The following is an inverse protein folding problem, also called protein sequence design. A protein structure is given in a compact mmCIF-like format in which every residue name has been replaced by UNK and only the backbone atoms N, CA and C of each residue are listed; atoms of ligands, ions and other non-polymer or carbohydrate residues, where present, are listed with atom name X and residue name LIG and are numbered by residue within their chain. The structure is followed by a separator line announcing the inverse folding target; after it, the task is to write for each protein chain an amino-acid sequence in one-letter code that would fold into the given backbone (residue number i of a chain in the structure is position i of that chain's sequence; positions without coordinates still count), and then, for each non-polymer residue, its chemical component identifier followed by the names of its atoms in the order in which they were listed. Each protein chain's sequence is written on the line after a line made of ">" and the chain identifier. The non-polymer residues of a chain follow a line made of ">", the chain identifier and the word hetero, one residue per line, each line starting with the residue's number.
data_IF_811782643930
#
_entry.id   IF_811782643930
#
_cell.length_a   1.000
_cell.length_b   1.000
_cell.length_c   1.000
_cell.angle_alpha   90.00
_cell.angle_beta   90.00
_cell.angle_gamma   90.00
#
_symmetry.space_group_name_H-M   'P 1'
#
loop_
_entity.id
_entity.type
_entity.pdbx_description
1 polymer ?
#
# COMPACT_ATOMS: atom_id res chain seq x y z
N UNK A 1 14.51 6.80 -11.35
CA UNK A 1 15.15 6.74 -10.32
C UNK A 1 15.55 5.12 -10.42
N UNK A 2 16.75 4.83 -10.05
CA UNK A 2 17.15 3.18 -9.67
C UNK A 2 16.47 1.91 -10.22
N UNK A 3 15.81 2.08 -11.05
CA UNK A 3 15.40 1.12 -11.68
C UNK A 3 16.21 0.40 -12.45
N UNK A 4 17.83 0.34 -12.51
CA UNK A 4 18.58 -0.03 -13.24
C UNK A 4 19.69 -0.33 -12.29
N UNK A 5 19.63 -0.51 -10.89
CA UNK A 5 20.33 -0.37 -10.04
C UNK A 5 20.55 -1.73 -9.39
N UNK A 6 21.92 -2.73 -8.97
CA UNK A 6 21.90 -3.76 -8.91
C UNK A 6 21.73 -3.77 -7.17
N UNK A 7 20.77 -4.87 -6.94
CA UNK A 7 20.05 -5.65 -5.75
C UNK A 7 21.67 -5.63 -4.75
N UNK A 8 22.91 -5.56 -5.12
CA UNK A 8 23.64 -6.02 -4.26
C UNK A 8 24.04 -4.49 -3.92
N UNK A 9 23.95 -3.27 -4.53
CA UNK A 9 24.61 -2.37 -4.25
C UNK A 9 22.90 -1.27 -3.75
N UNK A 10 21.81 -1.68 -3.66
CA UNK A 10 20.76 -0.50 -2.91
C UNK A 10 19.43 -1.27 -2.21
N UNK A 11 20.23 -3.13 -2.16
CA UNK A 11 19.12 -3.71 -1.11
C UNK A 11 20.04 -3.81 0.44
N UNK A 12 19.30 -4.06 1.40
CA UNK A 12 18.91 -4.19 2.53
C UNK A 12 20.19 -4.88 3.05
N UNK A 13 21.44 -3.77 2.81
CA UNK A 13 22.65 -4.72 3.38
C UNK A 13 22.91 -5.03 4.66
N UNK A 14 22.40 -4.01 5.51
CA UNK A 14 22.49 -5.02 7.01
C UNK A 14 21.71 -6.50 7.25
N UNK A 15 20.50 -6.51 6.25
CA UNK A 15 20.10 -8.06 6.63
C UNK A 15 21.41 -8.70 5.75
N UNK A 16 21.86 -8.27 5.05
CA UNK A 16 23.12 -9.35 3.68
C UNK A 16 23.87 -9.69 4.41
N UNK A 17 24.22 -8.89 5.93
CA UNK A 17 25.44 -9.35 6.54
C UNK A 17 26.06 -10.45 7.99
N UNK A 18 26.10 -11.34 6.72
CA UNK A 18 26.95 -12.94 6.87
C UNK A 18 27.09 -13.08 8.42
N UNK A 19 25.78 -13.59 9.18
CA UNK A 19 26.28 -14.36 10.37
C UNK A 19 26.96 -15.79 10.20
N UNK A 20 27.09 -16.41 8.71
CA UNK A 20 28.03 -17.73 8.22
C UNK A 20 28.74 -17.32 6.74
N UNK A 21 29.62 -18.40 6.75
CA UNK A 21 30.40 -18.48 5.49
C UNK A 21 29.90 -19.02 4.16
N UNK A 22 28.39 -19.05 4.45
CA UNK A 22 27.61 -19.50 3.33
C UNK A 22 26.94 -18.37 2.42
N UNK A 23 27.07 -16.96 2.54
CA UNK A 23 26.32 -15.45 1.83
C UNK A 23 25.06 -16.00 2.09
N UNK A 24 23.93 -16.84 3.26
CA UNK A 24 22.59 -16.92 3.37
C UNK A 24 22.20 -15.83 4.31
N UNK A 25 21.16 -15.36 4.05
CA UNK A 25 20.41 -14.47 4.49
C UNK A 25 19.57 -15.05 5.57
N UNK A 26 19.29 -14.96 6.71
CA UNK A 26 18.93 -15.51 8.04
C UNK A 26 17.63 -14.62 7.75
N UNK A 27 16.53 -15.26 7.92
CA UNK A 27 15.26 -13.89 7.78
C UNK A 27 14.51 -14.61 8.97
N UNK A 28 14.31 -14.28 10.28
CA UNK A 28 13.25 -13.90 11.34
C UNK A 28 11.82 -13.23 11.00
N UNK A 29 11.05 -13.93 10.96
CA UNK A 29 9.44 -13.80 10.36
C UNK A 29 9.18 -13.31 11.33
N UNK A 30 9.39 -13.59 12.77
CA UNK A 30 8.99 -12.57 13.78
C UNK A 30 9.34 -11.45 14.16
N UNK A 31 10.48 -10.72 13.25
CA UNK A 31 11.00 -9.41 13.72
C UNK A 31 10.22 -8.75 12.40
N UNK A 32 9.52 -7.33 13.17
CA UNK A 32 8.54 -6.44 11.91
C UNK A 32 10.10 -5.85 11.26
N UNK A 33 11.18 -5.32 11.29
CA UNK A 33 11.62 -4.77 10.22
C UNK A 33 12.45 -6.23 9.04
N UNK A 34 12.58 -7.32 9.24
CA UNK A 34 12.35 -8.34 8.92
C UNK A 34 11.49 -8.35 7.63
N UNK A 35 10.35 -8.28 8.14
CA UNK A 35 9.10 -8.36 7.47
C UNK A 35 9.21 -7.28 6.26
N UNK A 36 9.01 -5.98 7.13
CA UNK A 36 9.25 -4.48 6.56
C UNK A 36 10.01 -4.63 4.64
N UNK A 37 11.66 -5.01 5.32
CA UNK A 37 12.46 -4.81 4.67
C UNK A 37 11.72 -5.84 3.21
N UNK A 38 11.78 -7.32 3.72
CA UNK A 38 11.61 -8.41 2.57
C UNK A 38 10.50 -7.84 2.01
N UNK A 39 9.35 -7.36 2.35
CA UNK A 39 8.10 -6.45 1.31
C UNK A 39 8.28 -5.13 0.56
N UNK A 40 9.19 -4.55 1.08
CA UNK A 40 9.52 -3.56 0.39
C UNK A 40 10.64 -3.70 -0.73
N UNK A 41 11.57 -4.68 -0.26
CA UNK A 41 12.05 -5.73 -1.65
C UNK A 41 11.22 -6.00 -2.53
N UNK A 42 10.36 -6.72 -1.97
CA UNK A 42 9.65 -7.60 -3.46
C UNK A 42 8.81 -6.47 -4.20
N UNK A 43 8.21 -5.34 -3.52
CA UNK A 43 7.83 -4.64 -4.50
C UNK A 43 9.00 -4.01 -5.44
N UNK A 44 9.98 -3.99 -4.71
CA UNK A 44 11.01 -2.98 -5.96
C UNK A 44 11.51 -4.19 -6.36
N UNK A 45 11.43 -5.26 -6.64
CA UNK A 45 11.54 -6.25 -7.86
C UNK A 45 10.27 -5.98 -8.99
N UNK A 46 8.76 -5.78 -8.17
CA UNK A 46 7.80 -5.64 -9.34
C UNK A 46 8.21 -4.16 -10.27
N UNK A 47 9.41 -3.02 -9.50
CA UNK A 47 9.48 -1.77 -10.30
C UNK A 47 10.52 -2.19 -11.40
N UNK A 48 12.04 -3.27 -11.16
CA UNK A 48 12.68 -3.67 -11.78
C UNK A 48 12.51 -4.49 -13.01
N UNK A 49 11.43 -5.30 -12.85
CA UNK A 49 10.97 -6.31 -13.77
C UNK A 49 10.05 -5.08 -14.88
N UNK A 50 9.54 -3.97 -14.44
CA UNK A 50 8.62 -3.24 -15.45
C UNK A 50 10.10 -2.40 -16.09
N UNK A 51 10.92 -2.23 -15.14
CA UNK A 51 11.86 -1.57 -16.15
C UNK A 51 12.85 -1.91 -17.31
N UNK A 52 13.20 -3.49 -16.73
CA UNK A 52 13.74 -4.12 -17.93
C UNK A 52 13.13 -4.83 -19.07
N UNK A 53 11.84 -5.18 -19.24
CA UNK A 53 10.64 -4.79 -19.96
C UNK A 53 10.87 -3.65 -20.81
N UNK A 54 10.99 -2.64 -19.99
CA UNK A 54 10.64 -1.17 -21.08
C UNK A 54 12.25 -1.03 -21.74
N UNK A 55 13.54 -1.83 -21.17
CA UNK A 55 14.58 -1.30 -21.77
C UNK A 55 15.30 -2.31 -22.72
N UNK A 56 14.33 -3.64 -22.53
CA UNK A 56 14.43 -4.87 -23.30
C UNK A 56 13.65 -4.59 -25.11
N UNK A 57 12.71 -3.39 -24.63
CA UNK A 57 11.93 -2.67 -26.18
C UNK A 57 12.59 -1.72 -26.32
N UNK A 58 13.35 -0.63 -25.82
CA UNK A 58 14.36 -0.02 -26.54
C UNK A 58 15.83 -0.18 -26.87
N UNK A 59 16.20 -1.38 -26.74
CA UNK A 59 17.34 -1.86 -27.02
C UNK A 59 17.05 -2.90 -28.15
N UNK A 60 16.03 -2.84 -28.97
CA UNK A 60 15.66 -3.69 -30.27
C UNK A 60 16.43 -3.81 -31.05
N UNK A 61 17.70 -2.71 -31.15
CA UNK A 61 18.87 -2.32 -31.88
C UNK A 61 20.53 -2.74 -31.44
N UNK A 62 21.03 -2.69 -30.45
CA UNK A 62 21.97 -3.16 -30.11
C UNK A 62 22.49 -3.98 -28.62
N UNK A 63 23.59 -5.06 -29.06
CA UNK A 63 24.22 -5.82 -28.41
C UNK A 63 23.48 -6.82 -27.05
N UNK A 64 23.65 -8.14 -27.23
CA UNK A 64 22.87 -9.07 -25.90
C UNK A 64 24.11 -9.08 -25.30
N UNK A 65 23.74 -8.54 -24.15
CA UNK A 65 23.94 -9.17 -22.44
C UNK A 65 23.52 -8.37 -21.13
N UNK A 66 21.98 -8.28 -21.23
CA UNK A 66 21.64 -7.55 -19.97
C UNK A 66 21.13 -8.80 -19.14
N UNK A 67 21.90 -8.48 -18.04
CA UNK A 67 21.51 -9.65 -16.53
C UNK A 67 20.59 -9.71 -16.03
N UNK A 68 19.30 -10.44 -16.03
CA UNK A 68 18.01 -10.02 -15.36
C UNK A 68 18.75 -9.51 -13.71
N UNK A 69 17.91 -8.11 -13.43
CA UNK A 69 18.66 -8.26 -12.21
C UNK A 69 17.29 -7.85 -11.20
N UNK A 70 16.64 -8.00 -11.45
CA UNK A 70 15.52 -8.08 -10.99
C UNK A 70 15.40 -9.52 -10.21
N UNK A 71 15.07 -11.00 -10.46
CA UNK A 71 15.41 -11.92 -9.40
C UNK A 71 16.23 -11.96 -8.22
N UNK A 72 17.38 -10.91 -8.53
CA UNK A 72 18.03 -10.87 -6.86
C UNK A 72 17.13 -10.11 -5.55
N UNK A 73 16.13 -9.29 -6.19
CA UNK A 73 15.35 -8.59 -4.66
C UNK A 73 14.11 -9.81 -4.63
N UNK A 74 13.76 -11.07 -5.21
CA UNK A 74 13.27 -12.19 -4.13
C UNK A 74 13.79 -12.77 -3.77
N UNK A 75 15.02 -13.62 -5.10
CA UNK A 75 15.64 -14.63 -4.45
C UNK A 75 16.54 -14.82 -3.06
N UNK A 76 16.85 -13.55 -3.45
CA UNK A 76 17.76 -13.06 -1.87
C UNK A 76 16.52 -13.63 -0.37
N UNK A 77 15.64 -13.73 -0.95
CA UNK A 77 15.18 -13.94 0.34
C UNK A 77 14.25 -15.50 0.27
N UNK A 78 14.31 -16.04 -0.42
CA UNK A 78 14.03 -17.33 -0.78
C UNK A 78 12.33 -17.54 -1.37
N UNK A 79 12.38 -16.48 -2.15
CA UNK A 79 11.34 -16.15 -2.84
C UNK A 79 11.17 -16.81 -4.44
N UNK A 80 10.31 -17.27 -5.10
CA UNK A 80 10.26 -17.53 -6.41
C UNK A 80 8.61 -16.59 -7.47
N UNK A 81 9.27 -16.07 -8.34
CA UNK A 81 7.88 -15.54 -8.60
C UNK A 81 7.27 -16.68 -9.32
N UNK A 82 5.85 -16.44 -8.61
CA UNK A 82 4.78 -17.62 -9.60
C UNK A 82 4.29 -17.10 -10.80
N UNK A 83 4.05 -15.42 -10.46
CA UNK A 83 3.23 -15.61 -11.62
C UNK A 83 3.73 -13.44 -11.93
N UNK A 84 3.41 -12.80 -13.49
CA UNK A 84 3.29 -11.72 -13.14
C UNK A 84 1.69 -10.63 -13.49
N UNK A 85 1.77 -9.80 -12.81
CA UNK A 85 0.26 -9.21 -13.35
C UNK A 85 0.72 -7.85 -14.12
N UNK A 86 -0.53 -8.23 -15.04
CA UNK A 86 -0.46 -7.39 -16.18
C UNK A 86 -1.84 -6.99 -16.33
N UNK A 87 -1.60 -5.47 -16.85
CA UNK A 87 -3.12 -5.05 -17.59
C UNK A 87 -3.05 -3.95 -18.64
N UNK A 88 -3.93 -4.70 -19.39
CA UNK A 88 -4.64 -3.72 -20.56
C UNK A 88 -5.78 -2.56 -19.95
N UNK A 89 -4.89 -1.35 -19.72
CA UNK A 89 -5.43 -0.30 -19.19
C UNK A 89 -5.52 1.39 -20.37
N UNK A 90 -6.78 1.38 -20.88
CA UNK A 90 -6.93 2.48 -21.48
C UNK A 90 -7.19 3.38 -20.77
N UNK A 91 -7.54 3.88 -18.98
CA UNK A 91 -7.90 4.76 -18.48
C UNK A 91 -6.54 5.89 -18.81
N UNK A 92 -6.62 7.25 -18.95
CA UNK A 92 -5.64 8.46 -18.86
C UNK A 92 -4.61 8.09 -18.10
N UNK A 93 -4.79 7.80 -16.49
CA UNK A 93 -3.88 7.29 -15.92
C UNK A 93 -2.73 6.37 -15.85
N UNK A 94 -3.24 5.30 -16.75
CA UNK A 94 -2.69 4.01 -17.47
C UNK A 94 -1.90 4.46 -18.69
N UNK A 95 -2.05 5.32 -19.24
CA UNK A 95 -1.84 6.33 -20.46
C UNK A 95 -0.56 7.36 -20.12
N UNK A 96 -0.85 7.61 -18.89
CA UNK A 96 -0.13 9.45 -18.40
C UNK A 96 1.35 8.29 -18.23
N UNK A 97 1.33 7.52 -17.72
CA UNK A 97 2.72 6.43 -17.52
C UNK A 97 3.38 6.07 -18.80
N UNK A 98 2.86 6.41 -19.82
CA UNK A 98 2.79 5.93 -20.89
C UNK A 98 3.84 7.58 -22.19
N UNK A 99 4.45 8.04 -22.13
CA UNK A 99 4.49 8.73 -22.56
C UNK A 99 5.68 8.20 -23.71
N UNK A 100 4.80 7.85 -24.75
CA UNK A 100 5.85 8.07 -26.21
C UNK A 100 4.74 6.97 -27.10
N UNK A 101 4.79 7.37 -28.26
CA UNK A 101 4.06 7.23 -29.40
C UNK A 101 2.61 6.34 -29.51
N UNK A 102 1.37 6.76 -29.99
CA UNK A 102 0.32 6.26 -30.22
C UNK A 102 0.27 5.49 -31.77
N UNK A 103 1.35 4.82 -31.96
CA UNK A 103 1.01 4.34 -33.18
C UNK A 103 1.50 2.77 -33.24
N UNK A 104 1.30 1.87 -31.75
CA UNK A 104 1.50 0.63 -32.03
C UNK A 104 0.94 -0.35 -31.01
N UNK A 105 0.17 -0.19 -31.10
CA UNK A 105 -0.77 -1.40 -30.28
C UNK A 105 -1.33 -1.31 -28.82
N UNK A 106 -1.98 -2.38 -28.27
CA UNK A 106 -2.52 -2.31 -27.15
C UNK A 106 -1.30 -3.17 -26.28
N UNK A 107 -0.69 -2.01 -25.44
CA UNK A 107 0.71 -2.84 -24.68
C UNK A 107 0.26 -3.19 -23.24
N UNK A 108 0.51 -4.23 -22.78
CA UNK A 108 0.60 -5.01 -21.61
C UNK A 108 1.62 -4.12 -20.64
N UNK A 109 1.42 -3.48 -19.42
CA UNK A 109 2.39 -3.09 -18.39
C UNK A 109 2.48 -3.82 -16.97
N UNK A 110 3.46 -4.53 -16.85
CA UNK A 110 3.69 -5.13 -15.55
C UNK A 110 3.14 -3.45 -14.09
N UNK A 111 2.26 -4.44 -13.32
CA UNK A 111 1.83 -3.18 -12.12
C UNK A 111 2.03 -4.25 -10.92
N UNK A 112 2.44 -5.47 -10.95
CA UNK A 112 2.27 -6.12 -9.37
C UNK A 112 3.08 -7.62 -10.01
N UNK A 113 3.13 -8.11 -9.27
CA UNK A 113 3.87 -9.67 -8.94
C UNK A 113 3.22 -10.64 -7.97
N UNK A 114 3.23 -11.65 -7.86
CA UNK A 114 2.64 -12.59 -6.81
C UNK A 114 4.50 -13.52 -6.99
N UNK A 115 4.63 -13.82 -5.93
CA UNK A 115 5.94 -13.95 -5.22
C UNK A 115 5.35 -15.33 -4.23
N UNK A 116 6.27 -16.62 -4.26
CA UNK A 116 6.06 -17.79 -3.84
C UNK A 116 7.02 -18.14 -2.63
N UNK A 117 6.84 -18.19 -1.53
CA UNK A 117 7.43 -18.73 -0.25
C UNK A 117 8.37 -19.86 -0.12
N UNK A 118 10.11 -20.19 -0.68
CA UNK A 118 10.24 -21.35 -0.84
C UNK A 118 11.34 -21.43 0.09
N UNK A 119 11.06 -22.21 1.48
CA UNK A 119 12.23 -22.40 2.87
C UNK A 119 13.25 -22.57 2.02
N UNK A 120 14.60 -22.27 2.74
CA UNK A 120 15.91 -22.95 2.09
C UNK A 120 15.82 -24.76 2.30
N UNK A 121 16.62 -25.75 1.75
CA UNK A 121 16.91 -26.83 2.20
C UNK A 121 15.70 -28.09 2.08
N UNK A 122 14.10 -27.61 2.20
CA UNK A 122 13.22 -28.57 2.49
C UNK A 122 12.54 -28.02 3.84
N UNK A 123 12.85 -27.29 4.43
CA UNK A 123 12.69 -27.02 6.05
C UNK A 123 11.19 -26.82 6.13
N UNK A 124 10.56 -26.79 7.21
CA UNK A 124 9.51 -26.54 7.26
C UNK A 124 8.99 -25.36 7.40
N UNK A 125 8.13 -24.39 6.92
CA UNK A 125 7.39 -23.19 6.87
C UNK A 125 7.40 -22.37 8.27
N UNK A 126 8.50 -20.87 8.19
CA UNK A 126 8.24 -20.73 9.81
C UNK A 126 6.74 -20.72 9.96
N UNK A 127 6.00 -20.54 10.95
CA UNK A 127 4.65 -20.36 11.07
C UNK A 127 4.21 -18.58 10.62
N UNK A 128 5.12 -17.64 10.94
CA UNK A 128 4.66 -16.79 10.54
C UNK A 128 5.02 -15.94 9.25
N UNK A 129 5.86 -16.96 8.48
CA UNK A 129 6.11 -16.46 7.21
C UNK A 129 4.92 -16.56 6.57
N UNK A 130 5.01 -15.74 5.19
CA UNK A 130 3.79 -15.71 4.39
C UNK A 130 4.09 -17.43 3.14
N UNK A 131 2.66 -17.83 2.85
CA UNK A 131 3.12 -18.88 1.48
C UNK A 131 3.33 -18.06 0.07
N UNK A 132 2.33 -16.98 0.49
CA UNK A 132 2.41 -15.88 -1.27
C UNK A 132 2.48 -14.36 -0.21
N UNK A 133 3.40 -13.78 -1.38
CA UNK A 133 3.23 -12.40 -1.73
C UNK A 133 2.71 -11.62 -2.54
N UNK A 134 1.75 -11.12 -2.69
CA UNK A 134 1.03 -10.43 -3.81
C UNK A 134 1.63 -8.58 -3.69
N UNK A 135 2.85 -8.16 -4.49
CA UNK A 135 3.55 -7.09 -4.44
C UNK A 135 3.11 -6.38 -6.01
N UNK A 136 2.47 -4.94 -5.63
CA UNK A 136 2.44 -3.78 -6.26
C UNK A 136 3.00 -2.49 -6.14
N UNK A 137 3.41 -2.54 -7.38
CA UNK A 137 4.24 -1.27 -7.87
C UNK A 137 3.42 0.06 -8.27
N UNK A 138 4.46 1.23 -7.67
CA UNK A 138 3.33 2.75 -8.20
C UNK A 138 3.41 3.08 -9.32
N UNK A 139 3.60 4.76 -9.28
CA UNK A 139 4.28 4.91 -10.67
C UNK A 139 5.30 5.10 -11.14
N UNK A 140 5.88 4.65 -12.48
CA UNK A 140 7.57 5.22 -12.84
C UNK A 140 7.36 6.47 -12.93
N UNK A 141 8.44 6.71 -12.34
CA UNK A 141 8.73 8.42 -12.69
C UNK A 141 9.92 8.52 -13.18
N UNK A 142 9.37 9.22 -14.83
CA UNK A 142 10.56 9.38 -15.73
C UNK A 142 11.46 10.67 -15.53
N UNK A 143 10.64 11.62 -15.13
CA UNK A 143 11.54 13.15 -14.54
C UNK A 143 11.33 13.46 -13.55
N UNK A 144 12.27 14.50 -13.14
CA UNK A 144 12.23 15.06 -11.51
C UNK A 144 11.28 15.92 -11.33
N UNK A 145 10.60 16.73 -12.43
CA UNK A 145 9.30 17.25 -12.01
C UNK A 145 8.19 17.54 -11.65
N UNK A 146 8.15 16.04 -11.16
CA UNK A 146 6.56 15.34 -11.00
C UNK A 146 6.05 14.97 -9.55
N UNK A 147 6.50 15.70 -8.77
CA UNK A 147 5.84 15.50 -7.60
C UNK A 147 4.23 16.00 -7.45
N UNK A 148 4.35 16.51 -7.75
CA UNK A 148 2.69 17.32 -7.79
C UNK A 148 1.75 16.92 -8.59
N UNK A 149 2.35 16.73 -9.90
CA UNK A 149 1.66 15.91 -11.09
C UNK A 149 1.20 14.95 -10.81
N UNK A 150 2.06 13.74 -9.90
CA UNK A 150 1.94 12.64 -9.83
C UNK A 150 1.15 12.65 -8.72
N UNK A 151 1.00 13.20 -7.69
CA UNK A 151 -0.06 13.43 -6.57
C UNK A 151 -1.54 14.45 -7.25
N UNK A 152 -1.66 15.23 -7.88
CA UNK A 152 -2.35 15.05 -8.88
C UNK A 152 -3.30 14.08 -9.69
N UNK A 153 -2.81 13.21 -10.49
CA UNK A 153 -3.10 12.21 -11.10
C UNK A 153 -3.27 11.03 -10.15
N UNK A 154 -2.85 10.58 -9.33
CA UNK A 154 -3.36 9.82 -8.25
C UNK A 154 -4.27 10.39 -7.66
N UNK A 155 -4.45 11.34 -7.47
CA UNK A 155 -5.78 11.73 -6.50
C UNK A 155 -6.95 11.92 -7.54
N UNK A 156 -7.03 12.25 -8.58
CA UNK A 156 -8.20 12.22 -9.85
C UNK A 156 -8.11 10.17 -9.96
N UNK A 157 -7.24 9.32 -9.97
CA UNK A 157 -7.31 7.70 -10.17
C UNK A 157 -7.90 7.15 -8.79
N UNK A 158 -7.62 8.12 -7.53
CA UNK A 158 -7.94 7.54 -6.63
C UNK A 158 -9.40 7.78 -6.56
N UNK A 159 -10.15 9.44 -7.06
CA UNK A 159 -11.28 9.22 -7.54
C UNK A 159 -11.78 8.39 -8.16
N UNK A 160 -11.43 7.76 -9.54
CA UNK A 160 -11.82 6.93 -10.52
C UNK A 160 -11.23 5.51 -10.16
N UNK A 161 -11.15 4.71 -9.25
CA UNK A 161 -10.28 3.79 -8.96
C UNK A 161 -11.60 2.19 -9.73
N UNK A 162 -12.54 2.72 -9.71
CA UNK A 162 -13.84 1.34 -10.04
C UNK A 162 -13.26 1.93 -12.04
N UNK A 163 -13.05 2.71 -12.43
CA UNK A 163 -12.94 2.67 -13.84
C UNK A 163 -11.56 2.01 -14.45
N UNK A 164 -10.27 1.99 -13.62
CA UNK A 164 -9.19 1.36 -13.77
C UNK A 164 -8.81 -0.47 -13.98
N UNK A 165 -8.56 -0.69 -14.63
CA UNK A 165 -8.74 -2.53 -14.95
C UNK A 165 -7.77 -3.15 -13.86
N UNK A 166 -6.92 -2.24 -13.24
CA UNK A 166 -5.57 -2.85 -12.02
C UNK A 166 -6.11 -3.33 -11.32
N UNK A 167 -7.28 -2.54 -10.65
CA UNK A 167 -8.09 -2.54 -9.06
C UNK A 167 -8.98 -3.69 -9.45
N UNK A 168 -9.68 -4.20 -10.63
CA UNK A 168 -10.54 -5.40 -10.94
C UNK A 168 -9.78 -6.34 -11.12
N UNK A 169 -8.82 -6.65 -11.78
CA UNK A 169 -7.98 -7.11 -12.04
C UNK A 169 -6.98 -7.86 -10.92
N UNK A 170 -6.42 -6.82 -10.05
CA UNK A 170 -6.05 -7.29 -8.67
C UNK A 170 -6.56 -7.98 -7.38
N UNK A 171 -8.22 -8.05 -7.78
CA UNK A 171 -8.83 -8.32 -6.85
C UNK A 171 -9.33 -10.03 -7.18
N UNK A 172 -9.34 -10.17 -8.41
CA UNK A 172 -9.93 -11.82 -9.28
C UNK A 172 -8.39 -11.77 -8.83
N UNK A 173 -6.77 -11.53 -9.21
CA UNK A 173 -5.88 -12.64 -8.95
C UNK A 173 -5.72 -13.04 -7.86
N UNK A 174 -5.83 -11.89 -6.60
CA UNK A 174 -5.77 -12.56 -5.24
C UNK A 174 -6.80 -13.08 -4.53
N UNK A 175 -8.06 -12.95 -5.38
CA UNK A 175 -9.19 -13.83 -4.78
C UNK A 175 -8.65 -15.53 -5.41
N UNK A 176 -8.44 -15.87 -6.55
CA UNK A 176 -7.65 -17.02 -6.96
C UNK A 176 -6.53 -17.90 -6.27
N UNK A 177 -6.48 -17.16 -5.75
CA UNK A 177 -5.19 -17.87 -4.22
C UNK A 177 -6.19 -17.89 -3.31
N UNK A 178 -7.32 -18.00 -2.54
CA UNK A 178 -8.32 -18.29 -1.79
C UNK A 178 -9.71 -19.30 -2.60
N UNK A 179 -9.56 -19.86 -2.92
CA UNK A 179 -10.77 -21.36 -3.36
C UNK A 179 -12.10 -21.10 -2.28
N UNK A 180 -13.42 -20.63 -3.01
CA UNK A 180 -14.91 -20.74 -2.68
C UNK A 180 -14.87 -21.44 -1.26
N UNK A 181 -14.32 -22.99 -1.61
CA UNK A 181 -14.56 -24.04 0.03
C UNK A 181 -13.88 -23.43 0.96
N UNK A 182 -13.17 -22.73 1.30
CA UNK A 182 -12.64 -21.86 2.39
C UNK A 182 -13.24 -20.90 3.73
N UNK A 183 -14.39 -19.99 2.68
CA UNK A 183 -15.45 -19.60 3.84
C UNK A 183 -16.38 -20.49 4.92
N UNK A 184 -15.73 -21.16 5.60
CA UNK A 184 -16.81 -21.56 6.72
C UNK A 184 -15.94 -21.44 7.96
N UNK A 185 -16.17 -20.35 9.31
CA UNK A 185 -15.35 -20.86 10.49
C UNK A 185 -14.24 -20.03 10.74
N UNK A 186 -14.68 -18.72 12.04
CA UNK A 186 -14.02 -16.92 12.01
C UNK A 186 -12.53 -17.99 12.69
N UNK A 187 -11.91 -16.79 12.15
CA UNK A 187 -10.24 -16.89 12.73
C UNK A 187 -9.28 -16.94 11.40
N UNK A 188 -8.17 -16.39 10.85
CA UNK A 188 -7.53 -16.11 9.94
C UNK A 188 -6.39 -17.50 10.08
N UNK A 189 -6.73 -18.79 10.04
CA UNK A 189 -5.83 -19.77 9.69
C UNK A 189 -6.69 -21.13 8.68
N UNK A 190 -5.92 -20.82 7.09
CA UNK A 190 -6.65 -21.61 6.18
C UNK A 190 -5.47 -22.94 6.29
N UNK A 191 -5.85 -23.75 6.99
CA UNK A 191 -5.83 -25.28 7.02
C UNK A 191 -5.88 -25.88 5.11
N UNK A 192 -4.97 -26.14 4.51
CA UNK A 192 -5.74 -26.65 3.43
C UNK A 192 -4.43 -27.61 3.14
N UNK A 193 -5.06 -29.23 2.74
CA UNK A 193 -4.41 -30.58 2.14
C UNK A 193 -2.70 -30.81 2.50
N UNK A 194 -2.80 -31.60 3.12
CA UNK A 194 -1.86 -33.20 2.84
C UNK A 194 -0.59 -32.41 4.28
N UNK A 195 -0.28 -31.51 4.36
CA UNK A 195 0.81 -30.85 5.36
C UNK A 195 1.28 -29.14 6.43
N UNK A 196 -0.35 -29.81 7.72
CA UNK A 196 -0.48 -29.26 8.45
C UNK A 196 0.05 -27.94 8.51
N UNK A 197 -0.41 -27.05 7.54
CA UNK A 197 0.27 -25.58 7.60
C UNK A 197 -0.69 -24.52 6.69
N UNK A 198 -0.99 -23.61 7.81
CA UNK A 198 -1.89 -22.29 7.48
C UNK A 198 -1.57 -21.85 6.14
N UNK A 199 -2.48 -21.92 4.90
CA UNK A 199 -1.94 -21.15 4.10
C UNK A 199 -1.97 -19.12 3.93
N UNK A 200 -0.55 -18.76 4.12
CA UNK A 200 -0.93 -16.79 4.49
C UNK A 200 -0.52 -16.43 3.28
N UNK A 201 -1.22 -15.50 3.03
CA UNK A 201 -1.15 -14.44 1.75
C UNK A 201 -0.51 -13.22 1.96
N UNK A 202 0.12 -12.52 1.61
CA UNK A 202 0.37 -10.71 2.39
C UNK A 202 0.00 -10.26 1.01
N UNK A 203 -0.54 -8.69 1.36
CA UNK A 203 -0.08 -7.60 0.48
C UNK A 203 0.90 -6.95 0.66
N UNK A 204 1.24 -6.39 -0.31
CA UNK A 204 2.22 -5.30 -0.12
C UNK A 204 2.22 -4.15 -1.60
N UNK A 205 2.38 -3.05 -1.49
CA UNK A 205 2.41 -2.39 -2.40
C UNK A 205 3.09 -0.64 -2.16
N UNK A 206 3.38 0.27 -3.11
CA UNK A 206 3.93 1.37 -2.99
C UNK A 206 3.26 2.10 -3.86
N UNK A 207 2.79 3.50 -3.43
CA UNK A 207 2.48 4.60 -3.60
C UNK A 207 1.34 4.32 -4.63
N UNK A 208 1.10 4.35 -5.83
CA UNK A 208 -0.26 4.03 -6.33
C UNK A 208 -0.48 2.19 -6.01
N UNK A 209 0.60 1.56 -5.93
CA UNK A 209 0.35 -0.13 -5.66
C UNK A 209 -0.09 -0.42 -4.17
N UNK A 210 0.22 0.58 -3.22
CA UNK A 210 -0.47 0.86 -2.01
C UNK A 210 -1.73 1.03 -2.16
N UNK A 211 -2.42 1.73 -3.05
CA UNK A 211 -3.69 2.11 -3.00
C UNK A 211 -4.40 0.74 -3.70
N UNK A 212 -3.69 0.06 -4.68
CA UNK A 212 -4.20 -1.28 -4.87
C UNK A 212 -4.31 -2.37 -3.89
N UNK A 213 -2.97 -2.46 -3.29
CA UNK A 213 -3.14 -3.37 -2.15
C UNK A 213 -4.37 -3.39 -1.14
N UNK A 214 -4.37 -1.61 -0.78
CA UNK A 214 -4.83 -1.25 0.42
C UNK A 214 -6.72 -1.80 -0.32
N UNK A 215 -7.05 -1.34 -1.60
CA UNK A 215 -8.39 -1.87 -2.31
C UNK A 215 -8.70 -3.50 -2.42
N UNK A 216 -7.64 -4.10 -2.35
CA UNK A 216 -7.72 -5.41 -2.66
C UNK A 216 -7.94 -5.52 -0.92
N UNK A 217 -7.40 -5.41 -0.52
CA UNK A 217 -7.20 -5.60 1.79
C UNK A 217 -8.70 -5.72 1.92
N UNK A 218 -9.55 -4.58 1.41
CA UNK A 218 -10.58 -3.95 1.70
C UNK A 218 -11.86 -5.17 1.30
N UNK A 219 -11.72 -5.25 -0.31
CA UNK A 219 -12.57 -6.55 -0.54
C UNK A 219 -12.44 -7.53 0.15
N UNK A 220 -11.21 -8.46 0.46
CA UNK A 220 -11.08 -9.85 1.28
C UNK A 220 -11.57 -9.39 2.24
N UNK A 221 -11.43 -8.29 3.28
CA UNK A 221 -12.60 -8.20 4.26
C UNK A 221 -13.64 -8.29 4.06
N UNK A 222 -13.91 -7.20 3.60
CA UNK A 222 -14.77 -6.61 3.30
C UNK A 222 -16.50 -7.82 2.69
N UNK A 223 -15.90 -9.15 2.02
CA UNK A 223 -16.83 -9.68 1.50
C UNK A 223 -16.10 -11.36 1.48
N UNK A 224 -15.18 -11.41 2.69
CA UNK A 224 -14.60 -12.99 2.52
C UNK A 224 -13.95 -13.13 3.79
N UNK A 225 -14.82 -12.12 4.62
CA UNK A 225 -13.69 -11.67 6.52
C UNK A 225 -12.68 -12.38 7.05
N UNK A 226 -11.91 -12.10 5.49
CA UNK A 226 -10.02 -12.33 5.57
C UNK A 226 -9.58 -11.54 5.98
N UNK A 227 -8.64 -11.46 6.90
CA UNK A 227 -7.87 -10.39 7.87
C UNK A 227 -6.20 -10.42 7.03
N UNK A 228 -6.18 -10.10 5.87
CA UNK A 228 -4.93 -10.32 5.44
C UNK A 228 -4.08 -9.53 5.70
N UNK A 229 -2.69 -10.11 6.22
CA UNK A 229 -1.39 -9.19 6.06
C UNK A 229 -1.30 -8.03 5.45
N UNK A 230 -1.16 -6.78 5.45
CA UNK A 230 -0.97 -6.24 4.79
C UNK A 230 -0.16 -4.98 4.82
N UNK A 231 1.07 -4.81 3.74
CA UNK A 231 2.35 -3.45 3.92
C UNK A 231 2.00 -2.30 3.07
N UNK A 232 1.74 -1.08 3.37
CA UNK A 232 1.36 -0.16 2.47
C UNK A 232 2.57 0.82 2.49
N UNK A 233 3.47 1.18 1.09
CA UNK A 233 4.56 1.77 1.46
C UNK A 233 3.97 3.35 0.72
N UNK A 234 3.93 4.15 1.44
CA UNK A 234 3.67 6.11 1.15
C UNK A 234 2.43 6.20 0.24
N UNK A 235 0.78 4.99 0.69
CA UNK A 235 0.42 5.30 -0.14
C UNK A 235 -0.57 6.91 0.15
N UNK A 236 -1.28 7.34 -1.21
CA UNK A 236 -1.36 8.27 -1.23
C UNK A 236 -2.60 8.47 -0.51
N UNK A 237 -3.16 9.95 0.33
CA UNK A 237 -4.08 10.30 1.25
C UNK A 237 -3.63 11.70 0.85
N UNK A 238 -4.95 12.25 -0.11
CA UNK A 238 -5.06 13.72 0.27
C UNK A 238 -6.28 14.34 0.89
N UNK A 239 -5.69 14.92 1.77
CA UNK A 239 -6.43 15.39 3.18
C UNK A 239 -6.20 17.12 2.51
N UNK A 240 -7.18 18.02 2.90
CA UNK A 240 -7.37 19.82 2.73
C UNK A 240 -6.58 19.83 3.34
N UNK A 241 -6.39 19.94 4.66
CA UNK A 241 -5.11 20.45 5.79
C UNK A 241 -3.75 19.55 5.19
N UNK A 242 -3.65 18.62 4.54
CA UNK A 242 -2.08 18.20 4.07
C UNK A 242 -1.44 19.51 3.31
N UNK A 243 -2.05 20.23 2.61
CA UNK A 243 -2.19 21.13 1.79
C UNK A 243 -2.02 22.35 2.22
N UNK A 244 -1.76 22.70 4.09
CA UNK A 244 -1.28 23.72 4.70
C UNK A 244 0.00 23.62 5.25
N UNK A 245 1.14 24.32 5.00
CA UNK A 245 2.25 24.96 5.28
C UNK A 245 2.62 24.81 7.32
N UNK A 246 2.88 23.43 7.50
CA UNK A 246 2.66 23.56 9.32
C UNK A 246 3.81 24.12 10.11
N UNK A 247 4.70 25.13 8.53
CA UNK A 247 5.60 25.74 9.26
C UNK A 247 5.72 27.02 9.77
N UNK A 248 4.62 27.56 9.99
CA UNK A 248 3.97 28.51 11.09
C UNK A 248 3.03 28.43 12.07
N UNK A 249 3.31 28.67 13.30
CA UNK A 249 2.38 28.77 14.33
C UNK A 249 1.53 28.90 14.48
N UNK A 250 0.91 30.17 13.59
CA UNK A 250 -0.74 30.33 13.30
C UNK A 250 -1.25 29.52 12.52
N UNK A 251 -0.13 28.63 11.09
CA UNK A 251 -1.03 27.55 10.47
C UNK A 251 -1.35 26.40 11.27
N UNK A 252 -0.33 26.17 12.29
CA UNK A 252 -0.84 25.27 13.38
C UNK A 252 -2.06 25.27 13.82
N UNK A 253 -2.66 26.00 14.54
CA UNK A 253 -3.96 26.59 15.32
C UNK A 253 -5.28 27.05 13.77
N UNK A 254 -5.11 27.55 12.94
CA UNK A 254 -5.79 27.42 11.98
C UNK A 254 -6.31 25.75 11.34
N UNK A 255 -5.14 25.40 11.20
CA UNK A 255 -5.56 24.22 10.84
C UNK A 255 -6.11 23.32 12.00
N UNK A 256 -6.04 23.19 12.95
CA UNK A 256 -6.62 22.71 14.24
C UNK A 256 -8.45 23.31 14.43
N UNK A 257 -8.02 24.67 13.62
CA UNK A 257 -10.04 25.19 14.10
C UNK A 257 -10.82 24.73 12.63
N UNK A 258 -10.01 24.88 12.09
CA UNK A 258 -10.73 24.42 10.77
C UNK A 258 -11.31 23.01 10.57
N UNK A 259 -9.92 22.14 11.11
CA UNK A 259 -10.44 20.13 10.91
C UNK A 259 -11.62 20.33 12.65
N UNK A 260 -11.44 20.73 13.58
CA UNK A 260 -12.26 20.86 14.50
C UNK A 260 -13.68 21.34 14.27
N UNK A 261 -14.25 22.39 13.28
CA UNK A 261 -15.29 23.02 12.98
C UNK A 261 -15.56 22.01 11.84
N UNK A 262 -14.54 21.46 10.89
CA UNK A 262 -14.95 20.54 9.46
C UNK A 262 -15.79 18.95 10.47
N UNK A 263 -15.23 18.72 11.59
CA UNK A 263 -16.25 17.45 12.44
C UNK A 263 -17.10 17.77 12.37
N UNK A 264 -17.50 18.79 13.02
CA UNK A 264 -18.79 19.60 13.89
C UNK A 264 -19.90 19.55 12.49
N UNK A 265 -19.54 20.17 11.68
CA UNK A 265 -19.89 20.26 10.23
C UNK A 265 -20.27 18.86 9.80
N UNK A 266 -19.49 18.37 10.01
CA UNK A 266 -19.78 16.99 9.25
C UNK A 266 -20.79 15.73 9.93
N UNK A 267 -20.64 15.51 11.24
CA UNK A 267 -21.41 15.43 12.90
C UNK A 267 -22.80 15.88 12.37
N UNK A 268 -23.02 17.30 11.91
CA UNK A 268 -24.09 17.46 11.78
C UNK A 268 -25.05 17.21 10.65
N UNK A 269 -23.98 17.45 9.51
CA UNK A 269 -24.68 16.94 7.93
C UNK A 269 -24.66 14.99 7.84
N UNK A 270 -23.84 14.25 9.27
CA UNK A 270 -24.53 12.99 9.44
C UNK A 270 -25.83 12.80 9.81
N UNK A 271 -25.92 13.78 10.69
CA UNK A 271 -27.52 13.34 11.93
C UNK A 271 -28.15 13.85 10.33
N UNK A 272 -28.72 14.59 9.21
CA UNK A 272 -29.10 14.65 8.33
C UNK A 272 -29.11 13.63 7.46
N UNK A 273 -28.23 12.34 7.02
CA UNK A 273 -28.00 11.78 6.34
C UNK A 273 -27.57 10.84 7.63
N UNK A 274 -28.71 10.15 8.21
CA UNK A 274 -28.45 9.45 9.01
C UNK A 274 -28.56 7.88 8.66
N UNK A 275 -29.02 7.71 7.09
CA UNK A 275 -28.71 6.27 6.86
C UNK A 275 -27.52 5.87 5.97
N UNK A 276 -26.62 6.95 5.30
CA UNK A 276 -25.72 7.06 4.46
C UNK A 276 -24.54 7.23 5.82
N UNK A 277 -24.38 7.60 7.08
CA UNK A 277 -23.67 7.51 8.19
C UNK A 277 -24.03 6.62 8.52
N UNK A 278 -24.97 5.75 8.83
CA UNK A 278 -25.39 4.01 9.57
C UNK A 278 -24.83 3.15 8.57
N UNK A 279 -24.78 3.15 6.82
CA UNK A 279 -23.60 2.51 6.41
C UNK A 279 -22.23 2.18 6.55
N UNK A 280 -22.38 3.66 6.57
CA UNK A 280 -20.27 3.62 6.55
C UNK A 280 -19.95 3.27 8.08
N UNK A 281 -20.94 3.66 9.27
CA UNK A 281 -20.32 2.84 10.36
C UNK A 281 -20.38 1.50 10.53
N UNK A 282 -21.20 0.70 9.90
CA UNK A 282 -21.18 -0.66 9.49
C UNK A 282 -20.64 -1.13 8.42
N UNK A 283 -19.73 -0.50 7.49
CA UNK A 283 -18.64 -0.49 6.90
C UNK A 283 -17.49 -0.58 7.70
N UNK A 284 -17.38 0.73 8.55
CA UNK A 284 -16.09 0.21 9.50
C UNK A 284 -15.96 -0.45 10.60
N UNK A 285 -17.10 -0.74 10.87
CA UNK A 285 -17.04 -2.33 12.04
C UNK A 285 -16.30 -3.38 11.60
N UNK A 286 -17.58 -3.66 10.20
CA UNK A 286 -16.67 -4.82 9.40
C UNK A 286 -15.24 -4.69 9.00
N UNK A 287 -14.83 -3.73 8.52
CA UNK A 287 -13.04 -4.04 8.09
C UNK A 287 -12.05 -3.17 9.52
N UNK A 288 -13.02 -3.18 10.47
CA UNK A 288 -12.46 -2.86 11.98
C UNK A 288 -11.32 -3.84 12.84
N UNK A 289 -11.22 -5.27 12.04
CA UNK A 289 -10.38 -6.38 12.73
C UNK A 289 -9.20 -6.22 11.55
N UNK A 290 -9.21 -5.61 10.70
CA UNK A 290 -8.27 -5.53 9.76
C UNK A 290 -7.47 -4.17 9.69
N UNK A 291 -5.87 -4.92 10.07
CA UNK A 291 -4.87 -3.56 10.80
C UNK A 291 -4.14 -3.64 9.88
N UNK A 292 -4.03 -2.95 8.42
CA UNK A 292 -2.73 -3.18 7.42
C UNK A 292 -1.62 -1.66 8.25
N UNK A 293 -0.16 -2.20 8.42
CA UNK A 293 0.81 -1.78 8.50
C UNK A 293 1.06 -0.72 7.18
N UNK A 294 0.55 0.40 7.73
CA UNK A 294 0.98 1.51 7.39
C UNK A 294 2.24 2.38 7.00
N UNK A 295 3.53 2.17 6.22
CA UNK A 295 4.14 3.12 6.60
C UNK A 295 4.13 4.54 6.09
N UNK A 296 4.39 5.67 6.00
CA UNK A 296 4.44 7.12 6.36
C UNK A 296 5.92 7.80 6.27
N UNK A 297 5.94 8.57 5.67
CA UNK A 297 7.01 9.62 5.80
C UNK A 297 6.71 10.75 6.08
N UNK A 298 6.78 12.02 7.45
CA UNK A 298 6.20 13.01 7.35
C UNK A 298 6.40 14.30 6.53
N UNK A 299 7.52 14.11 5.95
CA UNK A 299 7.89 14.82 4.78
C UNK A 299 6.97 14.68 3.58
N UNK A 300 6.11 13.59 3.25
CA UNK A 300 5.81 13.18 1.92
C UNK A 300 4.28 13.90 2.18
N UNK A 301 4.32 14.95 1.00
CA UNK A 301 2.61 15.54 0.71
C UNK A 301 1.84 14.35 0.30
N UNK A 302 2.32 13.25 -0.59
CA UNK A 302 1.44 12.31 -1.16
C UNK A 302 0.70 11.63 -0.01
N UNK A 303 1.50 10.81 1.25
CA UNK A 303 0.85 10.12 1.51
C UNK A 303 0.76 10.71 3.40
N UNK A 304 1.13 11.78 3.62
CA UNK A 304 1.07 12.54 4.81
C UNK A 304 -0.60 12.93 5.22
N UNK A 305 -1.19 12.91 4.51
CA UNK A 305 -2.55 12.60 4.74
C UNK A 305 -3.29 11.96 5.57
N UNK A 306 -2.61 10.46 6.02
CA UNK A 306 -2.60 9.90 6.76
C UNK A 306 -2.42 10.08 8.18
N UNK A 307 -0.89 10.57 8.38
CA UNK A 307 -0.84 10.53 9.31
C UNK A 307 -2.05 11.93 10.10
N UNK A 308 -1.75 12.91 9.19
CA UNK A 308 -2.62 13.91 9.72
C UNK A 308 -4.28 13.53 10.28
N UNK A 309 -5.00 12.55 9.24
CA UNK A 309 -5.89 11.82 9.64
C UNK A 309 -6.20 11.11 11.03
N UNK A 310 -5.17 10.22 11.11
CA UNK A 310 -5.44 9.30 12.43
C UNK A 310 -4.83 10.40 13.65
N UNK A 311 -4.02 11.28 13.64
CA UNK A 311 -3.81 12.03 14.55
C UNK A 311 -4.54 12.91 14.92
N UNK A 312 -5.50 13.37 14.07
CA UNK A 312 -6.91 14.19 14.27
C UNK A 312 -8.02 13.59 14.88
N UNK A 313 -8.06 12.20 14.50
CA UNK A 313 -9.60 11.33 15.01
C UNK A 313 -9.03 10.88 16.66
N UNK A 314 -7.69 10.95 16.53
CA UNK A 314 -7.42 10.31 18.26
C UNK A 314 -7.46 12.11 18.83
N UNK A 315 -7.03 12.98 18.56
CA UNK A 315 -7.16 14.09 19.38
C UNK A 315 -8.94 14.20 19.37
N UNK A 316 -9.76 14.17 18.34
CA UNK A 316 -11.14 14.14 17.95
C UNK A 316 -11.59 13.18 19.25
N UNK A 317 -11.59 12.17 19.32
CA UNK A 317 -12.13 11.24 20.46
C UNK A 317 -11.52 11.85 21.58
N UNK A 318 -10.79 12.64 22.05
CA UNK A 318 -9.91 12.81 23.25
C UNK A 318 -11.19 14.06 23.64
N UNK A 319 -11.80 15.00 22.71
CA UNK A 319 -12.12 16.45 22.91
C UNK A 319 -13.41 16.14 23.02
N UNK A 320 -13.95 15.56 21.60
CA UNK A 320 -15.06 15.33 21.76
C UNK A 320 -15.99 14.35 21.23
N UNK A 321 -15.81 12.99 22.41
CA UNK A 321 -16.06 11.37 21.85
C UNK A 321 -17.44 11.65 20.79
N UNK A 322 -18.05 11.70 21.27
CA UNK A 322 -19.96 11.51 20.33
C UNK A 322 -19.72 12.04 18.92
N UNK A 323 -19.03 13.38 19.01
CA UNK A 323 -18.47 14.10 17.77
C UNK A 323 -17.63 13.40 17.02
N UNK A 324 -16.80 12.83 17.55
CA UNK A 324 -15.46 12.39 16.53
C UNK A 324 -15.53 10.93 16.19
N UNK A 325 -16.27 9.64 16.57
CA UNK A 325 -17.03 8.65 16.10
C UNK A 325 -17.76 8.43 14.73
N UNK A 326 -18.89 9.82 14.52
CA UNK A 326 -19.16 10.09 13.90
C UNK A 326 -18.69 10.59 12.64
N UNK A 327 -18.02 11.56 13.17
CA UNK A 327 -17.23 12.66 12.36
C UNK A 327 -16.01 12.18 11.24
N UNK A 328 -15.35 10.89 12.00
CA UNK A 328 -14.47 10.48 11.52
C UNK A 328 -14.55 8.97 10.59
N UNK A 329 -15.89 8.77 10.51
CA UNK A 329 -16.27 7.39 9.84
C UNK A 329 -16.94 8.36 8.26
N UNK A 330 -17.52 9.68 8.82
CA UNK A 330 -18.01 10.16 7.68
C UNK A 330 -16.74 11.40 6.61
N UNK A 331 -16.69 11.75 4.95
CA UNK A 331 -16.36 11.98 4.31
C UNK A 331 -16.56 13.18 3.72
N UNK A 332 -16.44 14.68 3.50
CA UNK A 332 -17.41 15.10 2.95
C UNK A 332 -17.85 14.74 1.24
N UNK A 333 -16.62 14.00 0.74
CA UNK A 333 -16.92 13.15 -0.77
C UNK A 333 -17.89 12.38 -0.67
N UNK A 334 -17.60 11.18 0.34
CA UNK A 334 -18.85 10.42 0.61
C UNK A 334 -20.37 10.52 0.72
N UNK A 335 -20.55 12.02 1.18
CA UNK A 335 -21.90 12.66 1.79
C UNK A 335 -22.38 13.16 0.39
N UNK A 336 -21.69 14.21 -0.41
CA UNK A 336 -22.16 14.65 -1.43
C UNK A 336 -22.26 13.61 -2.81
N UNK A 337 -21.88 12.22 -2.37
CA UNK A 337 -21.91 11.48 -3.53
C UNK A 337 -23.31 10.69 -2.93
N UNK A 338 -23.62 10.79 -1.68
CA UNK A 338 -24.77 9.81 -0.67
C UNK A 338 -26.06 11.08 -1.44
N UNK A 339 -25.97 12.39 -1.39
CA UNK A 339 -26.95 13.02 -1.71
C UNK A 339 -27.37 12.99 -3.21
N UNK A 340 -26.05 12.68 -4.50
CA UNK A 340 -26.36 12.40 -5.25
C UNK A 340 -26.85 10.75 -5.86
N UNK A 341 -27.52 10.20 -5.23
CA UNK A 341 -27.66 8.97 -5.45
C UNK A 341 -26.70 7.80 -4.98
N UNK A 342 -25.75 7.89 -5.31
CA UNK A 342 -24.09 6.92 -5.74
C UNK A 342 -23.70 6.47 -4.56
N UNK A 343 -25.33 5.34 -4.00
CA UNK A 343 -24.50 4.91 -2.59
C UNK A 343 -23.94 3.88 -2.75
N UNK A 344 -22.99 3.35 -3.90
CA UNK A 344 -22.12 2.29 -3.69
C UNK A 344 -21.02 2.14 -3.53
N UNK A 345 -20.38 3.24 -2.35
CA UNK A 345 -18.87 3.38 -1.90
C UNK A 345 -18.51 3.01 -0.58
N UNK A 346 -17.30 2.34 -0.86
CA UNK A 346 -16.43 1.87 0.41
C UNK A 346 -15.52 2.86 0.66
N UNK A 347 -15.46 2.98 2.02
CA UNK A 347 -15.03 4.04 2.64
C UNK A 347 -13.22 3.88 2.42
N UNK A 348 -13.18 5.40 1.80
CA UNK A 348 -11.64 5.45 1.28
C UNK A 348 -10.88 5.97 2.45
N UNK A 349 -11.57 5.94 4.14
CA UNK A 349 -10.68 6.03 5.12
C UNK A 349 -10.32 4.54 5.84
N UNK A 350 -9.72 4.63 6.68
CA UNK A 350 -9.02 3.13 7.30
C UNK A 350 -9.89 3.31 9.01
N UNK A 351 -10.52 2.27 9.20
CA UNK A 351 -11.06 2.32 10.57
C UNK A 351 -9.83 1.88 11.38
N UNK A 352 -8.91 1.12 11.45
CA UNK A 352 -7.63 0.64 12.39
C UNK A 352 -6.42 0.61 10.90
N UNK A 353 -5.47 0.82 11.81
CA UNK A 353 -3.78 0.40 11.09
C UNK A 353 -2.89 0.93 12.02
N UNK A 354 -1.75 -0.19 11.65
CA UNK A 354 -0.61 0.19 12.38
C UNK A 354 -0.02 1.13 11.68
N UNK A 355 0.70 2.46 11.97
CA UNK A 355 1.28 3.54 11.64
C UNK A 355 2.63 3.84 11.57
N UNK A 356 3.25 3.37 11.23
CA UNK A 356 4.40 3.47 10.96
C UNK A 356 5.61 4.70 10.39
N UNK A 357 5.44 5.64 11.06
CA UNK A 357 6.18 7.00 10.76
C UNK A 357 7.51 7.31 10.27
N UNK A 358 8.13 7.73 9.52
CA UNK A 358 9.37 8.29 9.08
C UNK A 358 9.80 9.33 9.58
N UNK A 359 9.90 10.28 10.18
CA UNK A 359 10.47 11.25 10.57
C UNK A 359 11.94 11.85 10.22
N UNK A 360 12.57 11.30 8.99
CA UNK A 360 13.93 11.36 8.88
C UNK A 360 13.99 12.71 7.70
N UNK A 361 14.95 13.64 8.15
CA UNK A 361 15.44 14.98 7.51
C UNK A 361 16.63 14.49 6.05
N UNK A 362 16.57 13.43 5.67
CA UNK A 362 17.52 13.08 4.89
C UNK A 362 16.92 12.41 3.59
N UNK A 363 16.88 12.53 2.47
CA UNK A 363 16.55 11.66 1.48
C UNK A 363 15.29 11.88 0.70
N UNK A 364 15.11 11.31 -0.21
CA UNK A 364 13.75 11.17 -0.75
C UNK A 364 12.11 10.70 -0.25
N UNK A 365 11.74 11.78 0.66
CA UNK A 365 10.40 10.59 1.41
C UNK A 365 9.77 10.33 0.61
N UNK A 366 9.60 10.19 -0.33
CA UNK A 366 8.38 9.44 -1.08
C UNK A 366 8.90 7.98 -2.02
N UNK A 367 10.74 7.88 -1.19
CA UNK A 367 11.15 6.81 -2.65
C UNK A 367 10.96 5.23 -1.64
N UNK A 368 10.79 4.44 -2.07
CA UNK A 368 10.55 3.03 -1.71
C UNK A 368 11.51 2.97 -0.61
N UNK A 369 12.99 3.14 -1.19
CA UNK A 369 14.28 2.93 -0.77
C UNK A 369 14.44 2.84 0.71
N UNK A 370 13.43 4.06 1.15
CA UNK A 370 13.78 4.59 2.76
C UNK A 370 13.35 3.00 3.93
N UNK A 371 12.41 2.61 3.15
CA UNK A 371 11.71 1.24 4.17
C UNK A 371 12.32 0.18 4.06
N UNK A 372 13.68 0.18 3.92
CA UNK A 372 14.57 -0.82 3.95
C UNK A 372 16.25 -0.44 4.14
N UNK A 373 16.02 0.86 4.86
CA UNK A 373 17.25 1.13 5.40
C UNK A 373 17.73 0.94 6.49
N UNK A 374 18.39 0.72 7.26
CA UNK A 374 18.79 0.37 8.56
C UNK A 374 18.56 1.78 9.10
N UNK A 375 17.97 1.38 10.73
CA UNK A 375 17.91 2.77 11.79
C UNK A 375 19.22 3.79 11.66
N UNK A 376 18.85 5.07 11.50
CA UNK A 376 19.89 5.87 11.44
C UNK A 376 18.81 7.53 10.53
N UNK A 377 19.73 8.10 10.21
CA UNK A 377 19.53 9.65 9.78
C UNK A 377 18.74 9.32 8.39
N UNK A 378 18.92 8.42 7.79
CA UNK A 378 17.62 7.82 7.08
C UNK A 378 16.39 7.31 7.40
N UNK A 379 16.33 6.82 7.93
CA UNK A 379 15.41 6.32 9.03
C UNK A 379 15.40 6.18 10.09
N UNK A 380 14.57 7.10 10.87
CA UNK A 380 13.69 7.48 12.43
C UNK A 380 12.22 6.61 12.41
N UNK A 381 12.22 5.52 12.78
CA UNK A 381 10.47 4.98 12.77
C UNK A 381 9.98 5.07 14.44
N UNK A 382 9.00 5.83 13.97
CA UNK A 382 7.83 5.87 15.20
C UNK A 382 6.66 4.91 15.01
N UNK A 383 6.47 4.18 15.82
CA UNK A 383 5.12 3.46 15.91
C UNK A 383 4.01 3.42 16.50
N UNK A 384 2.61 3.60 16.17
CA UNK A 384 1.57 3.45 16.86
C UNK A 384 0.28 2.92 16.04
N UNK A 385 -0.22 1.84 16.89
CA UNK A 385 -1.35 1.21 16.87
C UNK A 385 -2.51 2.47 16.85
N UNK A 386 -3.62 2.37 15.75
CA UNK A 386 -4.50 3.09 15.64
C UNK A 386 -5.83 1.88 15.11
N UNK A 387 -6.57 2.23 16.48
CA UNK A 387 -7.86 0.92 16.46
C UNK A 387 -9.19 1.73 16.78
N UNK A 388 -10.01 0.49 15.96
CA UNK A 388 -12.12 1.13 15.82
C UNK A 388 -12.11 0.86 17.03
N UNK A 389 -12.59 1.71 17.87
CA UNK A 389 -13.45 1.13 19.23
C UNK A 389 -14.21 -0.08 18.57
N UNK A 390 -14.40 -1.13 19.25
CA UNK A 390 -15.35 -1.94 18.58
C UNK A 390 -16.61 -1.68 19.92
#
# INVERSE_FOLDING_TARGET
>A
MDSGEEFSIIGPRHLMAVTSPTKTIEIDWDNEEHRRCITASLVKGTYVLESERTKLREAADDDDTCVPLAPAWWESFHFRQLRVLKCECECVFCMIGRRIEIELGRQRFIYGAIFEYAPPGGSPRHPSAPSYVVAFRGTMRRDATTLCDMRLDLRILLNAHRGCGRFSHAREEVGKLFPDSMTSGGGATVVVNGAGGSCSVWLAGHSLGASIALDVGRDMMAKRELNIPTFLFNPPQVSLPAAMNDNLPMAKVAKSVVISSSYILKHGLGIILEPHKRNMEEQFEQLSPWVPNLYVHQRDIICKGFIDYFEQRERMQKLLPCVAVSGSTLSYRDMCRAVLGMQNERPHLLPSAMLCKNQSSVGDPHELRQWWQPQGPELVLTHKAYKWPA
#
